data_IF_875908749049
#
_entry.id   IF_875908749049
#
_cell.length_a   1.000
_cell.length_b   1.000
_cell.length_c   1.000
_cell.angle_alpha   90.00
_cell.angle_beta   90.00
_cell.angle_gamma   90.00
#
_symmetry.space_group_name_H-M   'P 1'
#
loop_
_entity.id
_entity.type
_entity.pdbx_description
1 polymer ?
#
# COMPACT_ATOMS: atom_id res chain seq x y z
N UNK A 1 -0.62 -1.20 -10.06
CA UNK A 1 -1.76 -0.24 -9.29
C UNK A 1 -1.97 -1.12 -8.11
N UNK A 2 -2.97 -0.29 -7.08
CA UNK A 2 -3.41 -1.06 -5.81
C UNK A 2 -4.52 -2.30 -5.93
N UNK A 3 -4.43 -3.43 -5.86
CA UNK A 3 -5.27 -4.60 -6.00
C UNK A 3 -6.87 -4.45 -5.36
N UNK A 4 -7.93 -4.53 -6.38
CA UNK A 4 -9.27 -4.53 -5.20
C UNK A 4 -9.13 -5.30 -3.95
N UNK A 5 -9.72 -4.95 -2.68
CA UNK A 5 -9.68 -5.52 -1.59
C UNK A 5 -8.65 -5.85 -1.17
N UNK A 6 -7.33 -4.85 -1.22
CA UNK A 6 -6.51 -4.12 -0.43
C UNK A 6 -6.63 -3.12 0.34
N UNK A 7 -6.76 -2.97 1.58
CA UNK A 7 -7.04 -2.02 2.32
C UNK A 7 -5.36 -1.06 2.66
N UNK A 8 -5.35 0.16 2.04
CA UNK A 8 -3.66 1.45 2.62
C UNK A 8 -4.01 1.83 3.69
N UNK A 9 -3.27 1.52 4.68
CA UNK A 9 -3.06 2.72 5.95
C UNK A 9 -1.93 3.21 6.00
N UNK A 10 -1.92 4.50 5.94
CA UNK A 10 -0.54 5.34 6.34
C UNK A 10 -0.38 5.73 7.89
N UNK A 11 1.07 4.75 8.87
CA UNK A 11 0.39 5.55 9.92
C UNK A 11 1.11 6.66 10.60
N UNK A 12 -0.28 7.72 11.43
CA UNK A 12 0.17 9.36 11.28
C UNK A 12 1.64 9.14 11.96
N UNK A 13 2.70 8.14 12.74
CA UNK A 13 3.66 8.47 12.63
C UNK A 13 4.88 9.04 11.68
N UNK A 14 4.29 8.37 10.18
CA UNK A 14 5.07 7.98 9.45
C UNK A 14 5.85 7.04 9.93
N UNK A 15 5.45 6.16 10.54
CA UNK A 15 6.35 4.91 10.76
C UNK A 15 6.52 3.48 9.62
N UNK A 16 5.24 4.25 8.41
CA UNK A 16 5.33 3.10 7.43
C UNK A 16 3.74 3.22 6.90
N UNK A 17 3.59 2.36 5.88
CA UNK A 17 2.28 2.24 5.20
C UNK A 17 2.28 0.61 5.09
N UNK A 18 0.49 0.55 5.42
CA UNK A 18 -0.04 -1.21 5.95
C UNK A 18 -0.85 -1.29 4.60
N UNK A 19 -0.44 -2.50 4.08
CA UNK A 19 -1.39 -3.36 2.86
C UNK A 19 -1.84 -4.12 3.78
N UNK A 20 -3.52 -4.21 3.49
CA UNK A 20 -4.03 -6.14 4.13
C UNK A 20 -4.98 -5.96 3.15
N UNK A 21 -4.87 -7.22 2.79
CA UNK A 21 -5.36 -7.93 1.52
C UNK A 21 -6.45 -8.99 2.79
N UNK A 22 -7.71 -8.42 2.17
CA UNK A 22 -9.35 -8.62 2.70
C UNK A 22 -9.45 -10.05 2.31
N UNK A 23 -9.03 -10.73 1.09
CA UNK A 23 -9.06 -11.94 0.82
C UNK A 23 -8.40 -13.11 1.28
N UNK A 24 -7.33 -12.11 1.59
CA UNK A 24 -6.35 -13.72 2.32
C UNK A 24 -6.18 -13.37 3.42
N UNK A 25 -6.57 -12.55 4.38
CA UNK A 25 -6.16 -11.80 5.72
C UNK A 25 -4.86 -11.70 6.10
N UNK A 26 -3.80 -11.72 5.14
CA UNK A 26 -2.64 -11.11 4.81
C UNK A 26 -2.24 -9.71 5.09
N UNK A 27 -1.69 -9.29 5.88
CA UNK A 27 -1.00 -7.80 5.75
C UNK A 27 1.00 -7.77 5.71
N UNK A 28 1.12 -6.30 5.13
CA UNK A 28 2.59 -6.27 5.52
C UNK A 28 2.66 -4.90 5.17
N UNK A 29 3.58 -4.26 6.43
CA UNK A 29 3.90 -3.35 6.60
C UNK A 29 5.16 -2.76 5.91
N UNK A 30 5.11 -1.71 5.01
CA UNK A 30 6.20 -1.24 4.42
C UNK A 30 6.63 0.01 4.79
N UNK A 31 7.97 0.43 4.88
CA UNK A 31 8.71 1.67 5.65
C UNK A 31 8.22 3.16 4.20
N UNK A 32 7.58 3.87 5.28
CA UNK A 32 6.62 5.15 4.53
C UNK A 32 8.09 5.38 3.38
N UNK A 33 9.13 5.47 3.65
CA UNK A 33 10.15 6.08 2.37
C UNK A 33 10.42 5.45 1.26
N UNK A 34 9.38 3.72 1.20
CA UNK A 34 9.35 3.06 -0.47
C UNK A 34 8.04 3.54 -0.90
N UNK A 35 7.08 4.30 -0.33
CA UNK A 35 5.93 4.65 -0.54
C UNK A 35 5.58 6.28 -0.61
N UNK A 36 5.17 6.66 -1.90
CA UNK A 36 4.43 7.72 -2.20
C UNK A 36 2.88 7.98 -1.53
N UNK A 37 2.55 8.02 -0.86
CA UNK A 37 1.38 8.40 -0.47
C UNK A 37 0.48 9.58 -0.90
N UNK A 38 -0.88 9.40 -0.74
CA UNK A 38 -1.35 10.92 -1.53
C UNK A 38 -3.25 10.86 -0.70
N UNK A 39 -2.85 11.75 0.08
CA UNK A 39 -4.10 12.18 0.82
C UNK A 39 -5.17 12.85 0.18
N UNK A 40 -5.67 12.27 -0.65
CA UNK A 40 -7.51 12.70 -1.38
C UNK A 40 -8.28 13.88 -0.63
N UNK A 41 -8.36 14.63 -0.47
CA UNK A 41 -9.35 15.72 0.33
C UNK A 41 -10.62 14.37 0.46
N UNK A 42 -10.95 13.87 -0.44
CA UNK A 42 -12.14 13.52 -0.81
C UNK A 42 -12.54 12.27 -0.05
N UNK A 43 -11.32 11.57 0.04
CA UNK A 43 -11.33 9.90 0.73
C UNK A 43 -10.79 9.94 2.35
N UNK A 44 -11.19 9.60 3.28
CA UNK A 44 -10.80 9.18 4.55
C UNK A 44 -9.84 7.88 4.24
N UNK A 45 -9.61 7.36 3.48
CA UNK A 45 -8.69 6.46 3.07
C UNK A 45 -7.72 7.42 2.20
N UNK A 46 -5.90 6.85 2.36
CA UNK A 46 -4.91 7.71 2.07
C UNK A 46 -4.59 6.45 0.61
N UNK A 47 -4.25 7.04 -0.68
CA UNK A 47 -4.37 6.20 -2.03
C UNK A 47 -2.92 6.23 -2.28
N UNK A 48 -2.13 5.25 -2.24
CA UNK A 48 -0.87 5.02 -3.63
C UNK A 48 -0.54 5.65 -4.05
N UNK A 49 0.16 6.63 -4.73
CA UNK A 49 0.40 6.98 -6.29
C UNK A 49 1.60 6.29 -6.66
N UNK A 50 2.55 5.85 -6.02
CA UNK A 50 3.83 4.66 -6.32
C UNK A 50 4.17 4.15 -5.09
N UNK A 51 4.81 3.04 -5.31
CA UNK A 51 6.38 2.29 -4.25
C UNK A 51 7.25 2.62 -5.30
N UNK A 52 8.37 2.42 -4.21
CA UNK A 52 9.63 2.19 -4.77
C UNK A 52 9.46 0.68 -5.72
N UNK A 53 11.00 0.75 -6.45
CA UNK A 53 11.45 -0.69 -7.50
C UNK A 53 11.71 -1.92 -6.61
N UNK A 54 12.31 -1.37 -5.43
CA UNK A 54 12.85 -2.25 -4.62
C UNK A 54 11.79 -3.00 -3.84
N UNK A 55 10.54 -2.67 -3.40
CA UNK A 55 9.32 -3.64 -2.77
C UNK A 55 8.09 -3.79 -3.47
N UNK A 56 8.30 -3.08 -4.94
CA UNK A 56 7.37 -3.56 -6.11
C UNK A 56 6.85 -5.08 -5.89
N UNK A 57 8.41 -5.59 -6.62
CA UNK A 57 7.98 -7.33 -7.07
C UNK A 57 7.50 -8.10 -5.75
N UNK A 58 7.85 -7.53 -4.42
CA UNK A 58 7.29 -8.39 -3.36
C UNK A 58 5.89 -8.37 -3.13
N UNK A 59 5.62 -6.79 -3.37
CA UNK A 59 4.36 -6.35 -3.36
C UNK A 59 3.05 -6.95 -4.58
N UNK A 60 3.77 -7.10 -5.60
CA UNK A 60 3.11 -7.88 -6.67
C UNK A 60 3.02 -9.50 -6.30
N UNK A 61 3.95 -10.00 -5.91
CA UNK A 61 4.36 -11.57 -6.03
C UNK A 61 3.12 -12.10 -4.26
N UNK A 62 3.12 -11.29 -3.94
CA UNK A 62 1.91 -11.21 -2.72
C UNK A 62 0.49 -10.56 -2.85
N UNK A 63 0.20 -10.03 -3.72
CA UNK A 63 -1.07 -10.15 -4.28
C UNK A 63 -1.45 -8.71 -4.21
N UNK A 64 -0.65 -7.77 -3.24
CA UNK A 64 -0.95 -6.52 -2.85
C UNK A 64 -1.20 -5.48 -4.05
N UNK A 65 -0.66 -5.42 -5.07
CA UNK A 65 -0.24 -4.73 -6.41
C UNK A 65 -0.23 -5.69 -7.53
N UNK A 66 -1.29 -5.02 -8.23
CA UNK A 66 -1.51 -5.65 -9.88
C UNK A 66 0.17 -5.10 -10.80
N UNK A 67 0.39 -5.81 -11.38
CA UNK A 67 1.76 -5.63 -12.50
C UNK A 67 1.39 -4.92 -13.67
N UNK A 68 0.46 -4.13 -13.56
CA UNK A 68 0.34 -2.81 -14.51
C UNK A 68 1.03 -1.98 -14.00
#
# INVERSE_FOLDING_TARGET
MVKKGVIVYSFGDASGVLFYNTYTDESIIVDVSECVVTHDTSSDYPTIKSVSESIKSVLISKGFLTSD
#
